data_IF_348872559132
#
_entry.id   IF_348872559132
#
_cell.length_a   1.000
_cell.length_b   1.000
_cell.length_c   1.000
_cell.angle_alpha   90.00
_cell.angle_beta   90.00
_cell.angle_gamma   90.00
#
_symmetry.space_group_name_H-M   'P 1'
#
loop_
_entity.id
_entity.type
_entity.pdbx_description
1 polymer ?
#
# COMPACT_ATOMS: atom_id res chain seq x y z
N UNK A 1 -0.93 -26.27 -9.65
CA UNK A 1 -1.06 -27.43 -10.90
C UNK A 1 -1.69 -27.57 -12.01
N UNK A 2 -1.78 -26.54 -13.16
CA UNK A 2 -2.68 -26.90 -14.67
C UNK A 2 -3.54 -27.74 -14.67
N UNK A 3 -3.30 -29.34 -13.90
CA UNK A 3 -3.78 -30.49 -15.03
C UNK A 3 -3.36 -31.20 -15.86
N UNK A 4 -2.00 -31.12 -16.16
CA UNK A 4 -1.32 -31.40 -17.53
C UNK A 4 -1.34 -33.05 -17.73
N UNK A 5 -1.55 -33.45 -18.23
CA UNK A 5 -0.85 -34.99 -19.36
C UNK A 5 -0.11 -35.11 -20.25
N UNK A 6 1.05 -36.01 -19.46
CA UNK A 6 1.49 -36.14 -18.21
C UNK A 6 1.60 -35.20 -17.26
N UNK A 7 1.48 -35.45 -16.37
CA UNK A 7 2.04 -34.74 -15.46
C UNK A 7 3.72 -34.81 -14.63
N UNK A 8 4.21 -33.38 -13.99
CA UNK A 8 5.42 -33.78 -13.76
C UNK A 8 5.90 -34.97 -12.61
N UNK A 9 4.49 -35.06 -11.90
CA UNK A 9 4.67 -36.16 -10.65
C UNK A 9 3.79 -37.39 -11.09
N UNK A 10 4.01 -38.89 -10.75
CA UNK A 10 3.29 -39.59 -11.10
C UNK A 10 2.00 -39.34 -10.23
N UNK A 11 0.84 -40.36 -10.32
CA UNK A 11 -0.43 -39.92 -9.96
C UNK A 11 -0.39 -41.02 -8.41
N UNK A 12 -0.71 -40.82 -7.38
CA UNK A 12 -0.52 -42.02 -6.72
C UNK A 12 -2.19 -41.83 -5.38
N UNK A 13 -2.77 -42.75 -5.07
CA UNK A 13 -3.51 -42.69 -4.14
C UNK A 13 -3.86 -41.74 -2.72
N UNK A 14 -3.67 -40.94 -2.82
CA UNK A 14 -3.59 -39.36 -1.95
C UNK A 14 -4.38 -39.96 -0.56
N UNK A 15 -5.17 -41.00 -0.48
CA UNK A 15 -5.82 -41.01 0.66
C UNK A 15 -4.82 -42.06 1.61
N UNK A 16 -4.19 -42.55 1.14
CA UNK A 16 -2.76 -43.66 1.90
C UNK A 16 -1.64 -42.94 1.31
N UNK A 17 -1.18 -41.54 1.30
CA UNK A 17 -0.09 -40.58 1.26
C UNK A 17 -0.15 -39.76 2.53
N UNK A 18 0.99 -39.23 2.79
CA UNK A 18 1.32 -37.98 3.85
C UNK A 18 0.87 -36.77 3.39
N UNK A 19 0.33 -36.83 1.75
CA UNK A 19 -0.23 -35.38 1.25
C UNK A 19 -1.51 -35.69 0.81
N UNK A 20 -2.36 -34.82 1.16
CA UNK A 20 -3.86 -35.39 0.59
C UNK A 20 -4.09 -34.86 -0.92
N UNK A 21 -3.13 -34.15 -1.96
CA UNK A 21 -3.56 -33.73 -3.19
C UNK A 21 -2.25 -33.60 -3.72
N UNK A 22 -1.85 -33.60 -5.17
CA UNK A 22 -0.52 -33.67 -6.01
C UNK A 22 -0.19 -32.74 -5.55
N UNK A 23 -0.87 -31.25 -5.24
CA UNK A 23 0.15 -30.28 -5.16
C UNK A 23 0.16 -29.88 -3.92
N UNK A 24 0.22 -30.22 -2.61
CA UNK A 24 0.60 -30.26 -1.73
C UNK A 24 1.82 -31.22 -1.46
N UNK A 25 1.94 -32.72 -2.32
CA UNK A 25 3.23 -33.08 -2.60
C UNK A 25 4.41 -32.41 -3.45
N UNK A 26 3.85 -31.83 -4.04
CA UNK A 26 5.14 -31.27 -5.35
C UNK A 26 5.55 -30.15 -4.66
N UNK A 27 4.26 -29.09 -3.26
CA UNK A 27 5.33 -28.29 -2.92
C UNK A 27 6.18 -28.91 -1.64
N UNK A 28 6.02 -29.63 -1.00
CA UNK A 28 6.65 -30.07 -0.04
C UNK A 28 8.01 -30.78 -0.33
N UNK A 29 8.10 -31.63 -1.28
CA UNK A 29 9.14 -32.10 -2.03
C UNK A 29 10.16 -31.22 -2.77
N UNK A 30 9.47 -30.35 -3.35
CA UNK A 30 10.61 -29.04 -3.87
C UNK A 30 11.22 -28.13 -2.65
N UNK A 31 10.02 -28.11 -1.44
CA UNK A 31 11.20 -27.20 -0.82
C UNK A 31 11.98 -28.46 0.05
N UNK A 32 11.73 -29.25 0.49
CA UNK A 32 13.13 -30.22 1.13
C UNK A 32 14.24 -30.39 0.10
N UNK A 33 14.09 -30.95 -1.52
CA UNK A 33 15.31 -30.68 -2.14
C UNK A 33 16.06 -29.66 -2.42
N UNK A 34 15.24 -28.28 -2.43
CA UNK A 34 16.38 -26.74 -2.12
C UNK A 34 16.81 -26.65 -0.72
N UNK A 35 16.22 -26.93 0.27
CA UNK A 35 16.82 -27.11 1.43
C UNK A 35 17.81 -27.98 1.47
N UNK A 36 17.46 -29.34 0.90
CA UNK A 36 19.01 -30.17 0.73
C UNK A 36 20.16 -29.84 0.09
N UNK A 37 19.95 -28.62 -0.69
CA UNK A 37 21.26 -27.89 -1.48
C UNK A 37 22.06 -27.67 -0.76
N UNK A 38 24.08 -27.54 -0.82
CA UNK A 38 24.74 -27.19 -0.33
C UNK A 38 24.95 -25.71 -0.95
N UNK A 39 24.15 -24.63 -0.26
CA UNK A 39 24.12 -23.59 -0.94
C UNK A 39 23.57 -22.64 0.05
N UNK A 40 23.48 -21.29 0.72
CA UNK A 40 22.78 -20.52 1.31
C UNK A 40 21.71 -20.59 0.55
N UNK A 41 20.79 -20.40 1.67
CA UNK A 41 19.21 -19.99 1.77
C UNK A 41 19.27 -18.37 0.81
N UNK A 42 20.11 -17.33 1.36
CA UNK A 42 20.36 -16.47 0.54
C UNK A 42 20.17 -16.38 -0.96
N UNK A 43 21.04 -17.42 -1.37
CA UNK A 43 21.37 -17.62 -2.91
C UNK A 43 20.57 -18.54 -3.68
N UNK A 44 19.24 -19.35 -3.14
CA UNK A 44 18.30 -19.91 -3.54
C UNK A 44 17.04 -18.95 -3.33
N UNK A 45 16.98 -18.46 -2.89
CA UNK A 45 16.00 -17.17 -2.40
C UNK A 45 16.39 -16.39 -3.81
N UNK A 46 17.16 -16.36 -4.10
CA UNK A 46 17.43 -15.45 -5.06
C UNK A 46 17.29 -15.94 -6.66
N UNK A 47 17.51 -17.06 -6.96
CA UNK A 47 17.94 -17.63 -7.89
C UNK A 47 16.12 -18.33 -8.12
N UNK A 48 15.45 -18.22 -7.40
CA UNK A 48 14.07 -18.74 -7.34
C UNK A 48 13.60 -17.16 -7.50
N UNK A 49 13.76 -16.00 -6.73
CA UNK A 49 13.44 -14.90 -7.93
C UNK A 49 13.39 -14.53 -9.48
N UNK A 50 14.47 -15.22 -9.30
CA UNK A 50 14.98 -14.69 -10.86
C UNK A 50 14.58 -15.74 -12.06
N UNK A 51 13.92 -16.77 -11.44
CA UNK A 51 13.34 -17.48 -12.21
C UNK A 51 11.97 -16.57 -13.21
N UNK A 52 11.59 -15.94 -13.03
CA UNK A 52 10.58 -14.65 -13.43
C UNK A 52 11.14 -13.04 -13.32
N UNK A 53 12.40 -12.54 -12.83
CA UNK A 53 12.41 -11.41 -12.89
C UNK A 53 13.57 -11.55 -13.83
N UNK A 54 14.02 -12.06 -14.36
CA UNK A 54 15.35 -12.51 -15.48
C UNK A 54 14.32 -13.38 -16.87
N UNK A 55 14.92 -12.82 -17.74
CA UNK A 55 14.23 -13.69 -19.34
C UNK A 55 14.97 -14.82 -19.52
N UNK A 56 13.90 -16.16 -19.15
CA UNK A 56 14.38 -17.43 -19.06
C UNK A 56 13.60 -17.93 -20.25
N UNK A 57 14.12 -19.26 -21.07
CA UNK A 57 13.72 -19.38 -22.21
C UNK A 57 12.69 -20.37 -21.97
N UNK A 58 12.72 -20.76 -21.13
CA UNK A 58 11.78 -21.98 -20.29
C UNK A 58 10.93 -21.66 -19.55
N UNK A 59 10.72 -20.41 -19.62
CA UNK A 59 9.09 -19.86 -18.88
C UNK A 59 8.51 -19.35 -19.94
N UNK A 60 7.21 -19.40 -20.27
CA UNK A 60 6.22 -18.89 -21.50
C UNK A 60 5.69 -17.41 -20.90
N UNK A 61 5.86 -16.71 -21.22
CA UNK A 61 5.29 -15.76 -21.15
C UNK A 61 3.72 -15.37 -20.73
N UNK A 62 2.92 -16.34 -21.05
CA UNK A 62 1.58 -16.21 -21.09
C UNK A 62 1.22 -16.65 -19.78
N UNK A 63 1.90 -17.48 -19.25
CA UNK A 63 1.96 -18.15 -17.68
C UNK A 63 2.70 -17.72 -16.52
N UNK A 64 3.43 -16.53 -16.69
CA UNK A 64 4.33 -15.82 -15.61
C UNK A 64 3.29 -15.51 -14.57
N UNK A 65 1.98 -15.18 -14.49
CA UNK A 65 1.11 -15.21 -13.08
C UNK A 65 1.51 -16.85 -12.61
N UNK A 66 1.07 -18.02 -13.03
CA UNK A 66 1.41 -19.17 -12.68
C UNK A 66 2.46 -18.86 -11.97
N UNK A 67 3.59 -18.66 -12.48
CA UNK A 67 5.32 -18.96 -11.93
C UNK A 67 5.22 -18.11 -10.77
N UNK A 68 4.83 -16.90 -10.59
CA UNK A 68 4.94 -15.95 -9.95
C UNK A 68 4.14 -16.43 -8.84
N UNK A 69 2.69 -17.02 -8.91
CA UNK A 69 2.29 -17.85 -7.78
C UNK A 69 2.66 -19.03 -6.95
N UNK A 70 3.57 -19.63 -7.97
CA UNK A 70 4.29 -21.21 -7.40
C UNK A 70 5.39 -20.86 -6.78
N UNK A 71 6.13 -19.39 -7.30
CA UNK A 71 7.62 -18.76 -6.47
C UNK A 71 6.92 -18.41 -4.99
N UNK A 72 5.85 -17.67 -5.08
CA UNK A 72 5.20 -17.09 -3.75
C UNK A 72 4.71 -18.33 -2.87
N UNK A 73 3.96 -19.55 -3.37
CA UNK A 73 3.96 -21.00 -2.52
C UNK A 73 5.25 -21.45 -1.69
N UNK A 74 6.56 -21.69 -3.04
CA UNK A 74 7.55 -22.03 -2.43
C UNK A 74 8.32 -21.65 -1.59
N UNK A 75 8.62 -20.13 -1.99
CA UNK A 75 9.39 -19.87 -1.04
C UNK A 75 9.29 -18.93 0.52
N UNK A 76 7.39 -18.59 0.45
CA UNK A 76 6.91 -18.43 1.99
C UNK A 76 6.95 -19.82 2.58
N UNK A 77 6.95 -20.79 1.88
CA UNK A 77 7.30 -22.33 3.01
C UNK A 77 8.68 -22.80 3.20
N UNK A 78 9.84 -21.78 3.08
CA UNK A 78 10.97 -21.75 3.17
C UNK A 78 11.40 -21.28 4.11
N UNK A 79 12.40 -21.40 4.60
CA UNK A 79 12.77 -20.73 6.15
C UNK A 79 12.96 -19.16 5.56
N UNK A 80 13.43 -17.93 6.67
CA UNK A 80 13.47 -17.16 6.73
C UNK A 80 14.96 -15.83 5.61
N UNK A 81 16.01 -16.92 5.65
CA UNK A 81 16.79 -16.80 4.49
C UNK A 81 16.64 -16.85 3.39
N UNK A 82 15.76 -17.20 2.90
CA UNK A 82 14.85 -17.91 1.67
C UNK A 82 14.57 -16.36 1.28
N UNK A 83 12.65 -16.17 1.72
CA UNK A 83 11.99 -15.05 1.29
C UNK A 83 12.80 -14.08 1.99
N UNK A 84 13.25 -13.53 2.50
CA UNK A 84 14.20 -12.01 3.03
C UNK A 84 14.53 -11.62 1.92
N UNK A 85 15.18 -12.22 1.64
CA UNK A 85 15.76 -11.70 0.08
C UNK A 85 14.57 -10.55 -0.95
N UNK A 86 13.17 -11.10 -0.81
CA UNK A 86 12.43 -10.13 -1.40
C UNK A 86 12.72 -8.55 -1.18
N UNK A 87 12.70 -8.34 -0.11
CA UNK A 87 13.23 -6.75 0.30
C UNK A 87 14.53 -6.21 -0.11
N UNK A 88 15.41 -7.12 -0.24
CA UNK A 88 17.12 -6.44 -0.86
C UNK A 88 16.42 -6.15 -2.38
N UNK A 89 15.76 -6.71 -3.12
CA UNK A 89 14.81 -6.59 -4.19
C UNK A 89 14.02 -5.12 -4.37
N UNK A 90 13.25 -5.26 -3.32
CA UNK A 90 12.31 -3.58 -3.69
C UNK A 90 12.90 -2.54 -3.06
N UNK A 91 14.17 -2.72 -2.64
CA UNK A 91 15.14 -1.39 -2.17
C UNK A 91 15.87 -1.26 -3.17
N UNK A 92 16.35 -2.21 -3.99
CA UNK A 92 17.03 -2.32 -5.31
C UNK A 92 16.14 -1.15 -6.20
N UNK A 93 14.40 -1.66 -6.59
CA UNK A 93 14.07 -0.95 -7.56
C UNK A 93 13.42 0.36 -7.17
N UNK A 94 13.30 0.48 -5.44
CA UNK A 94 13.25 1.68 -5.06
C UNK A 94 13.98 2.71 -5.53
N UNK A 95 15.75 2.04 -5.38
CA UNK A 95 16.66 2.94 -5.60
C UNK A 95 17.05 3.30 -6.94
N UNK A 96 16.31 2.21 -7.80
CA UNK A 96 16.71 3.05 -9.40
C UNK A 96 16.29 3.75 -10.02
N UNK A 97 17.09 4.25 -11.40
CA UNK A 97 16.60 5.44 -12.15
C UNK A 97 15.26 5.46 -12.61
N UNK A 98 14.54 4.48 -12.85
CA UNK A 98 13.50 4.68 -13.05
C UNK A 98 12.04 5.36 -12.04
N UNK A 99 12.27 5.09 -10.49
CA UNK A 99 12.01 5.37 -9.59
C UNK A 99 12.45 6.81 -9.04
N UNK A 100 13.68 6.92 -8.98
CA UNK A 100 14.32 8.59 -9.03
C UNK A 100 14.73 9.15 -9.89
N UNK A 101 14.37 9.22 -11.71
CA UNK A 101 14.36 10.19 -12.01
C UNK A 101 13.54 10.87 -12.39
N UNK A 102 13.46 12.24 -12.00
CA UNK A 102 11.99 13.17 -12.61
C UNK A 102 12.21 13.21 -14.30
N UNK A 103 12.90 12.38 -14.79
CA UNK A 103 12.44 12.39 -16.59
C UNK A 103 10.86 12.47 -16.87
N UNK A 104 10.73 13.23 -17.80
CA UNK A 104 9.76 13.97 -18.56
C UNK A 104 8.79 12.34 -18.98
N UNK A 105 9.26 11.16 -19.58
CA UNK A 105 9.37 10.01 -20.13
C UNK A 105 7.90 9.50 -19.45
N UNK A 106 7.97 9.70 -18.19
CA UNK A 106 7.43 8.67 -17.75
C UNK A 106 5.92 9.63 -17.30
N UNK A 107 5.19 10.09 -17.87
CA UNK A 107 3.51 11.20 -18.19
C UNK A 107 2.81 10.73 -17.06
N UNK A 108 2.85 9.07 -17.21
CA UNK A 108 1.65 8.57 -16.37
C UNK A 108 2.55 7.14 -14.88
N UNK A 109 2.83 7.34 -13.74
CA UNK A 109 3.38 6.37 -12.95
C UNK A 109 2.33 5.44 -12.76
N UNK A 110 0.73 5.14 -12.94
CA UNK A 110 0.02 4.13 -12.98
C UNK A 110 0.45 3.18 -13.82
N UNK A 111 0.25 3.39 -15.49
CA UNK A 111 1.20 2.55 -16.35
C UNK A 111 2.07 1.70 -15.67
N UNK A 112 3.03 2.25 -15.29
CA UNK A 112 4.53 1.79 -14.93
C UNK A 112 4.13 0.68 -14.17
N UNK A 113 3.46 0.89 -12.63
CA UNK A 113 3.01 0.11 -11.75
C UNK A 113 1.81 -1.51 -12.28
N UNK A 114 1.48 -0.68 -13.66
CA UNK A 114 -0.03 -1.81 -14.02
C UNK A 114 0.53 -3.28 -14.40
N UNK A 115 1.14 -4.40 -13.93
CA UNK A 115 1.66 -5.16 -14.44
C UNK A 115 0.93 -5.72 -15.73
N UNK A 116 0.08 -5.71 -15.82
CA UNK A 116 -0.91 -6.31 -16.93
C UNK A 116 -1.03 -5.60 -18.45
N UNK A 117 -0.75 -4.48 -18.03
CA UNK A 117 -0.66 -3.52 -19.28
C UNK A 117 0.83 -3.35 -19.27
N UNK A 118 1.74 -3.72 -18.78
CA UNK A 118 3.19 -3.39 -19.20
C UNK A 118 3.71 -4.87 -19.74
N UNK A 119 2.75 -5.79 -19.22
CA UNK A 119 3.27 -7.48 -19.68
C UNK A 119 2.25 -7.60 -21.34
N UNK A 120 0.89 -7.29 -21.61
CA UNK A 120 0.51 -7.27 -22.81
C UNK A 120 1.11 -6.25 -23.63
N UNK A 121 2.18 -5.02 -23.79
CA UNK A 121 2.44 -4.50 -24.40
C UNK A 121 3.94 -4.71 -24.63
N UNK A 122 4.22 -5.82 -24.52
CA UNK A 122 5.49 -6.06 -24.56
C UNK A 122 6.81 -5.33 -23.36
N UNK A 123 6.29 -4.41 -22.63
CA UNK A 123 7.04 -3.68 -21.83
C UNK A 123 7.52 -4.07 -20.73
N UNK A 124 7.97 -5.01 -20.24
CA UNK A 124 8.78 -5.64 -19.40
C UNK A 124 9.45 -4.67 -18.63
N UNK A 125 9.08 -3.90 -17.62
CA UNK A 125 9.83 -3.47 -16.65
C UNK A 125 10.37 -4.30 -15.50
N UNK A 126 11.31 -4.31 -14.72
CA UNK A 126 12.02 -4.85 -13.99
C UNK A 126 11.22 -4.33 -12.61
N UNK A 127 10.91 -3.25 -12.71
CA UNK A 127 10.38 -2.77 -11.35
C UNK A 127 9.19 -3.27 -11.13
N UNK A 128 7.92 -3.48 -12.47
CA UNK A 128 6.06 -4.07 -12.27
C UNK A 128 6.68 -5.26 -12.02
N UNK A 129 7.56 -6.34 -12.80
CA UNK A 129 7.32 -7.33 -12.25
C UNK A 129 8.29 -7.53 -11.01
N UNK A 130 9.34 -6.64 -10.16
CA UNK A 130 9.18 -7.26 -8.99
C UNK A 130 7.90 -7.01 -7.93
N UNK A 131 7.03 -6.16 -8.30
CA UNK A 131 5.86 -5.69 -7.37
C UNK A 131 4.68 -6.88 -7.56
N UNK A 132 4.55 -6.99 -8.46
CA UNK A 132 3.29 -8.11 -9.23
C UNK A 132 4.63 -9.42 -8.50
N UNK A 133 5.47 -10.18 -8.29
CA UNK A 133 5.94 -11.16 -7.74
C UNK A 133 6.10 -10.80 -5.90
N UNK A 134 5.87 -9.51 -5.26
CA UNK A 134 6.01 -9.04 -4.22
C UNK A 134 4.22 -9.32 -3.47
N UNK A 135 3.41 -9.41 -4.74
CA UNK A 135 2.11 -9.30 -4.07
C UNK A 135 1.75 -10.74 -4.05
N UNK A 136 2.65 -11.90 -5.07
CA UNK A 136 2.37 -12.74 -5.03
C UNK A 136 3.04 -13.89 -3.75
N UNK A 137 4.14 -13.38 -3.41
CA UNK A 137 4.80 -13.81 -2.63
C UNK A 137 4.45 -13.47 -0.80
N UNK A 138 3.58 -12.27 -0.85
CA UNK A 138 3.05 -11.45 0.21
C UNK A 138 1.56 -12.32 0.41
N UNK A 139 0.91 -12.42 -0.98
CA UNK A 139 -0.10 -12.89 -0.72
C UNK A 139 -0.21 -14.62 -0.43
N UNK A 140 0.49 -15.33 -0.06
CA UNK A 140 1.03 -16.44 0.21
C UNK A 140 1.87 -16.50 1.56
N UNK A 141 2.03 -15.43 2.39
CA UNK A 141 3.70 -15.47 3.44
C UNK A 141 1.93 -15.49 4.56
N UNK A 142 2.57 -15.77 5.82
CA UNK A 142 1.81 -15.87 6.77
C UNK A 142 1.57 -14.94 7.64
N UNK A 143 1.02 -13.98 8.38
CA UNK A 143 1.26 -13.42 8.94
C UNK A 143 2.24 -12.67 10.26
N UNK A 144 2.63 -14.09 10.24
CA UNK A 144 3.98 -13.59 10.82
C UNK A 144 5.13 -13.08 9.96
N UNK A 145 5.28 -13.73 8.91
CA UNK A 145 6.03 -13.11 7.93
C UNK A 145 5.58 -11.71 7.72
N UNK A 146 4.08 -11.30 6.90
CA UNK A 146 4.06 -9.97 7.14
C UNK A 146 4.04 -9.30 8.30
N UNK A 147 4.23 -9.45 9.37
CA UNK A 147 4.77 -8.53 10.50
C UNK A 147 6.16 -7.91 10.43
N UNK A 148 6.96 -8.29 9.58
CA UNK A 148 8.27 -7.32 9.60
C UNK A 148 8.22 -6.45 8.29
N UNK A 149 6.66 -6.45 7.88
CA UNK A 149 6.28 -4.90 6.80
C UNK A 149 6.64 -3.90 7.30
N UNK A 150 5.95 -3.31 8.58
CA UNK A 150 6.08 -2.10 9.15
C UNK A 150 7.64 -1.58 9.48
N UNK A 151 8.35 -2.66 10.10
CA UNK A 151 10.30 -2.77 10.25
C UNK A 151 10.53 -2.44 8.83
N UNK A 152 10.19 -3.30 8.08
CA UNK A 152 10.70 -2.71 6.60
C UNK A 152 10.58 -1.51 6.06
N UNK A 153 9.06 -0.80 6.43
CA UNK A 153 8.88 0.26 6.04
C UNK A 153 9.57 1.41 6.57
N UNK A 154 9.70 1.30 7.99
CA UNK A 154 10.21 2.41 8.78
C UNK A 154 12.11 2.26 8.24
N UNK A 155 12.72 0.97 8.60
CA UNK A 155 13.68 1.35 8.62
C UNK A 155 14.91 1.11 7.80
N UNK A 156 14.28 0.45 6.30
CA UNK A 156 14.71 0.29 4.63
C UNK A 156 13.93 1.33 4.06
N UNK A 157 12.99 1.24 3.88
CA UNK A 157 12.38 2.12 3.11
C UNK A 157 12.21 3.33 2.52
N UNK A 158 11.70 4.14 4.10
CA UNK A 158 11.65 5.58 4.25
C UNK A 158 12.64 6.30 4.34
N UNK A 159 14.03 5.85 4.53
CA UNK A 159 15.62 6.66 4.75
C UNK A 159 15.57 6.29 2.67
N UNK A 160 15.15 5.70 2.34
CA UNK A 160 15.48 5.89 0.37
C UNK A 160 14.76 6.47 -0.37
N UNK A 161 12.91 6.71 -0.03
CA UNK A 161 11.89 7.30 -0.48
C UNK A 161 12.20 9.00 -0.05
N UNK A 162 12.25 9.36 -1.60
CA UNK A 162 12.70 10.68 -1.65
C UNK A 162 11.99 11.32 -2.76
N UNK A 163 11.44 10.51 -3.73
CA UNK A 163 10.15 11.25 -5.24
C UNK A 163 9.29 10.63 -4.89
N UNK A 164 8.78 11.12 -5.81
CA UNK A 164 6.86 10.80 -5.82
C UNK A 164 6.70 9.54 -6.42
N UNK A 165 7.42 9.27 -7.03
CA UNK A 165 7.53 8.12 -8.26
C UNK A 165 7.40 6.49 -6.88
N UNK A 166 8.67 6.68 -6.33
CA UNK A 166 8.74 6.16 -5.13
C UNK A 166 7.89 5.89 -4.08
N UNK A 167 7.40 7.20 -3.31
CA UNK A 167 5.87 6.72 -3.17
C UNK A 167 4.75 5.84 -3.23
N UNK A 168 4.53 6.30 -4.69
CA UNK A 168 3.81 5.53 -5.37
C UNK A 168 3.65 4.10 -5.49
N UNK A 169 5.31 4.06 -5.64
CA UNK A 169 5.64 2.58 -5.95
C UNK A 169 5.67 1.80 -4.13
N UNK A 170 5.82 2.42 -3.07
CA UNK A 170 5.26 1.93 -1.95
C UNK A 170 4.09 1.33 -1.54
N UNK A 171 3.34 2.70 -2.34
CA UNK A 171 1.79 2.83 -2.36
C UNK A 171 0.86 1.20 -2.59
N UNK A 172 1.29 1.20 -4.05
CA UNK A 172 1.28 0.16 -4.59
C UNK A 172 1.41 -1.25 -4.30
N UNK A 173 2.57 -1.39 -3.72
CA UNK A 173 3.27 -2.34 -2.85
C UNK A 173 2.80 -2.93 -2.07
N UNK A 174 2.61 -1.94 -0.58
CA UNK A 174 1.28 -2.54 0.54
C UNK A 174 -0.14 -1.95 0.61
N UNK A 175 -0.68 -1.16 -0.71
CA UNK A 175 -1.61 -1.19 -0.46
C UNK A 175 -2.87 -2.10 -0.35
N UNK A 176 -2.76 -3.09 -0.91
CA UNK A 176 -3.38 -4.51 -1.49
C UNK A 176 -3.52 -5.33 -0.28
N UNK A 177 -2.69 -5.33 0.89
CA UNK A 177 -2.36 -6.08 2.03
C UNK A 177 -3.17 -5.25 3.01
N UNK A 178 -3.36 -4.18 2.94
CA UNK A 178 -4.16 -3.48 4.56
C UNK A 178 -4.98 -4.02 5.16
N UNK A 179 -6.41 -4.72 4.15
CA UNK A 179 -7.10 -5.51 5.08
C UNK A 179 -7.03 -6.57 5.67
N UNK A 180 -5.72 -7.00 4.80
CA UNK A 180 -5.33 -8.32 5.91
C UNK A 180 -4.53 -8.15 7.17
N UNK A 181 -4.09 -6.45 7.48
CA UNK A 181 -3.15 -6.62 8.44
C UNK A 181 -4.88 -5.94 9.17
N UNK A 182 -5.87 -5.17 8.77
CA UNK A 182 -6.63 -4.93 10.02
C UNK A 182 -7.44 -5.88 10.40
N UNK A 183 -7.54 -7.20 9.86
CA UNK A 183 -8.35 -8.78 10.36
C UNK A 183 -7.58 -9.17 11.07
N UNK A 184 -6.17 -9.63 10.60
CA UNK A 184 -5.13 -10.47 10.93
C UNK A 184 -4.04 -9.85 12.06
N UNK A 185 -3.65 -8.32 12.24
CA UNK A 185 -3.02 -7.80 13.15
C UNK A 185 -2.82 -6.17 13.19
N UNK A 186 -3.85 -6.20 13.36
CA UNK A 186 -4.09 -4.23 13.52
C UNK A 186 -2.90 -3.31 13.78
N UNK A 187 -2.30 -3.19 14.95
CA UNK A 187 -0.98 -2.73 15.54
C UNK A 187 -0.42 -2.36 14.28
N UNK A 188 -0.41 -3.34 13.25
CA UNK A 188 0.96 -3.63 11.75
C UNK A 188 0.23 -2.78 10.72
N UNK A 189 -1.06 -2.47 11.09
CA UNK A 189 -2.13 -1.78 10.02
C UNK A 189 -1.92 -0.44 10.40
N UNK A 190 -1.95 0.24 11.57
CA UNK A 190 -1.69 1.68 12.46
C UNK A 190 -0.20 1.75 12.01
N UNK A 191 0.75 0.89 12.66
CA UNK A 191 2.21 0.99 11.68
C UNK A 191 2.38 1.59 10.65
N UNK A 192 2.08 1.01 9.67
CA UNK A 192 2.05 1.06 8.27
C UNK A 192 1.77 2.62 7.74
N UNK A 193 -0.22 2.49 8.50
CA UNK A 193 -0.36 4.07 8.13
C UNK A 193 0.67 5.25 8.49
N UNK A 194 1.15 5.04 9.43
CA UNK A 194 1.74 6.22 10.03
C UNK A 194 3.22 6.51 9.11
N UNK A 195 3.55 5.57 8.78
CA UNK A 195 4.79 5.30 7.86
C UNK A 195 4.68 5.63 6.63
N UNK A 196 3.32 5.88 6.23
CA UNK A 196 2.71 6.33 4.83
C UNK A 196 3.06 7.89 4.77
N UNK A 197 2.52 8.35 6.13
CA UNK A 197 2.92 10.06 6.32
C UNK A 197 3.87 9.95 6.22
N UNK A 198 4.99 9.93 7.25
CA UNK A 198 6.10 9.87 7.03
C UNK A 198 6.91 10.02 6.07
N UNK A 199 6.80 8.79 4.71
CA UNK A 199 7.27 9.07 3.32
C UNK A 199 6.49 10.39 2.74
N UNK A 200 5.44 10.39 2.90
CA UNK A 200 5.11 11.45 2.09
C UNK A 200 5.76 12.63 2.56
N UNK A 201 5.76 13.03 3.48
CA UNK A 201 6.80 14.21 4.37
C UNK A 201 8.50 14.68 3.81
N UNK A 202 8.46 13.19 4.33
CA UNK A 202 10.04 13.28 3.43
C UNK A 202 9.80 13.70 1.77
N UNK A 203 9.03 13.03 0.84
CA UNK A 203 9.10 13.25 -0.10
C UNK A 203 8.66 14.63 -0.56
N UNK A 204 8.17 15.28 0.15
CA UNK A 204 7.27 16.68 0.06
C UNK A 204 8.54 17.77 0.18
N UNK A 205 9.38 17.24 1.61
CA UNK A 205 10.63 18.27 1.56
C UNK A 205 11.71 18.29 1.00
N UNK A 206 11.88 16.87 -0.25
CA UNK A 206 12.78 16.87 -1.06
C UNK A 206 12.49 17.07 -2.84
N UNK A 207 11.45 16.53 -2.98
CA UNK A 207 10.37 17.21 -3.72
C UNK A 207 9.69 18.67 -4.49
N UNK A 208 10.90 19.38 -5.46
CA UNK A 208 10.77 20.85 -5.33
C UNK A 208 9.06 21.24 -5.98
N UNK A 209 8.22 20.25 -6.80
CA UNK A 209 6.86 20.14 -7.47
C UNK A 209 6.54 18.22 -6.50
N UNK A 210 4.94 18.43 -6.51
CA UNK A 210 4.37 17.47 -6.94
C UNK A 210 3.34 17.18 -7.74
N UNK A 211 3.28 16.29 -8.68
CA UNK A 211 2.34 16.24 -9.64
C UNK A 211 1.52 14.96 -9.59
N UNK A 212 1.69 14.22 -8.74
CA UNK A 212 0.45 13.23 -8.39
C UNK A 212 -0.51 13.27 -6.95
N UNK A 213 -0.24 14.86 -6.29
CA UNK A 213 -0.86 15.03 -5.00
C UNK A 213 -2.28 14.07 -5.24
N UNK A 214 -3.03 14.59 -6.07
CA UNK A 214 -4.47 14.45 -5.89
C UNK A 214 -4.50 12.67 -5.53
N UNK A 215 -4.07 11.78 -6.61
CA UNK A 215 -4.16 10.33 -6.35
C UNK A 215 -3.62 9.69 -4.78
N UNK A 216 -2.14 10.50 -4.72
CA UNK A 216 -1.91 10.34 -3.11
C UNK A 216 -3.06 10.40 -2.10
N UNK A 217 -3.30 11.93 -2.19
CA UNK A 217 -4.40 12.06 -1.07
C UNK A 217 -5.86 11.28 -0.57
N UNK A 218 -6.42 11.03 -1.92
CA UNK A 218 -7.14 9.57 -2.26
C UNK A 218 -7.00 8.78 -1.75
N UNK A 219 -5.62 7.89 -1.98
CA UNK A 219 -5.60 6.83 -1.50
C UNK A 219 -5.17 6.99 0.14
N UNK A 220 -4.72 8.26 0.78
CA UNK A 220 -4.73 8.35 2.04
C UNK A 220 -6.18 8.45 2.83
N UNK A 221 -7.08 9.04 2.37
CA UNK A 221 -8.79 9.21 2.52
C UNK A 221 -8.81 8.04 2.68
N UNK A 222 -9.03 7.25 1.58
CA UNK A 222 -9.13 5.51 1.65
C UNK A 222 -8.77 4.83 2.98
N UNK A 223 -7.37 5.13 2.90
CA UNK A 223 -6.79 4.54 3.78
C UNK A 223 -7.23 4.66 5.57
N UNK A 224 -7.63 6.05 5.67
CA UNK A 224 -8.33 6.71 7.15
C UNK A 224 -9.55 5.87 6.92
N UNK A 225 -10.24 6.22 6.17
CA UNK A 225 -11.71 5.82 6.28
C UNK A 225 -11.99 4.04 6.03
N UNK A 226 -11.37 3.11 5.40
CA UNK A 226 -11.33 2.16 5.78
C UNK A 226 -10.76 1.37 6.61
N UNK A 227 -9.32 1.93 6.82
CA UNK A 227 -8.81 0.97 7.72
C UNK A 227 -8.55 2.03 9.28
N UNK A 228 -7.85 2.79 9.43
CA UNK A 228 -7.30 3.85 10.44
C UNK A 228 -8.08 4.19 11.43
N UNK A 229 -9.17 4.83 10.80
CA UNK A 229 -10.19 5.35 11.58
C UNK A 229 -9.50 6.86 12.39
N UNK A 230 -9.64 7.15 12.70
CA UNK A 230 -9.45 8.14 14.03
C UNK A 230 -7.68 7.54 14.62
N UNK A 231 -7.38 6.62 15.00
CA UNK A 231 -6.46 5.64 15.67
C UNK A 231 -5.18 6.25 15.49
N UNK A 232 -4.89 6.95 14.47
CA UNK A 232 -3.20 7.85 14.20
C UNK A 232 -3.46 9.19 14.20
N UNK A 233 -4.47 9.72 14.40
CA UNK A 233 -4.88 10.80 14.21
C UNK A 233 -3.81 11.75 14.53
N UNK A 234 -3.54 12.11 15.53
CA UNK A 234 -2.58 13.08 16.74
C UNK A 234 -1.32 12.67 16.09
N UNK A 235 -0.83 11.64 15.62
CA UNK A 235 0.18 11.34 15.24
C UNK A 235 0.26 11.96 13.69
N UNK A 236 -0.72 11.87 12.84
CA UNK A 236 -0.72 12.14 11.19
C UNK A 236 -1.48 13.53 11.48
N UNK A 237 -1.77 14.44 12.21
CA UNK A 237 -1.75 15.80 12.54
C UNK A 237 -0.45 16.30 12.39
N UNK A 238 0.15 16.25 13.35
CA UNK A 238 1.45 16.78 13.63
C UNK A 238 2.57 16.54 11.89
N UNK A 239 2.56 15.19 11.54
CA UNK A 239 3.31 15.35 9.96
C UNK A 239 2.66 16.14 8.84
N UNK A 240 0.72 16.32 9.03
CA UNK A 240 0.38 17.02 7.84
C UNK A 240 0.92 18.63 8.50
N UNK A 241 0.70 18.96 9.30
CA UNK A 241 0.97 19.88 9.74
C UNK A 241 2.20 20.85 9.47
N UNK A 242 3.11 20.35 9.20
CA UNK A 242 5.02 20.13 8.17
C UNK A 242 4.92 20.35 6.81
N UNK A 243 3.35 19.35 6.58
CA UNK A 243 3.49 19.75 4.60
C UNK A 243 3.30 21.21 4.00
N UNK A 244 3.32 20.76 2.74
CA UNK A 244 3.39 22.10 1.76
C UNK A 244 1.97 22.05 1.92
N UNK A 245 0.98 24.05 1.68
CA UNK A 245 0.20 23.86 1.56
C UNK A 245 -0.91 23.72 0.65
N UNK A 246 -0.46 23.03 -0.63
CA UNK A 246 -1.18 22.09 -1.22
C UNK A 246 -1.85 21.01 -0.97
N UNK A 247 -0.86 20.37 -0.11
CA UNK A 247 -0.87 19.21 0.59
C UNK A 247 -2.21 19.24 1.67
N UNK A 248 -1.86 20.10 2.54
CA UNK A 248 -2.72 20.31 4.08
C UNK A 248 -4.34 21.04 3.03
N UNK A 249 -4.18 21.96 2.32
CA UNK A 249 -5.96 21.91 1.92
C UNK A 249 -6.20 20.74 1.44
N UNK A 250 -5.94 20.16 0.44
CA UNK A 250 -6.15 18.74 0.26
C UNK A 250 -6.53 17.59 1.56
N UNK A 251 -5.49 17.43 2.24
CA UNK A 251 -5.76 16.56 3.40
C UNK A 251 -6.48 17.29 4.77
N UNK A 252 -6.88 18.58 4.25
CA UNK A 252 -8.09 19.30 5.38
C UNK A 252 -8.57 18.45 6.66
N UNK A 253 -9.42 17.17 5.76
CA UNK A 253 -10.32 16.28 6.41
C UNK A 253 -9.69 15.19 7.23
N UNK A 254 -8.95 14.93 6.76
CA UNK A 254 -8.10 13.53 7.62
C UNK A 254 -8.29 14.00 8.75
N UNK A 255 -7.67 14.85 8.93
CA UNK A 255 -7.58 15.41 10.64
C UNK A 255 -8.48 16.47 11.04
N UNK A 256 -9.60 16.87 10.70
CA UNK A 256 -10.72 17.74 10.94
C UNK A 256 -10.11 18.65 12.05
N UNK A 257 -9.07 19.41 11.52
CA UNK A 257 -8.88 21.07 11.27
C UNK A 257 -9.87 21.77 11.78
N UNK A 258 -10.81 21.61 12.45
CA UNK A 258 -11.62 22.90 12.81
C UNK A 258 -11.51 23.89 11.96
N UNK A 259 -12.38 24.36 11.25
CA UNK A 259 -12.32 26.02 10.30
C UNK A 259 -11.49 26.89 11.43
N UNK A 260 -10.66 27.56 10.75
CA UNK A 260 -9.99 29.12 11.32
C UNK A 260 -11.06 29.67 11.53
N UNK A 261 -10.79 30.16 13.35
CA UNK A 261 -11.66 30.70 14.07
C UNK A 261 -11.64 31.94 13.04
N UNK A 262 -12.61 32.84 12.30
CA UNK A 262 -12.17 34.34 11.69
C UNK A 262 -12.49 35.10 12.96
N UNK A 263 -11.26 35.32 13.78
CA UNK A 263 -11.41 36.46 14.87
C UNK A 263 -10.19 37.09 13.86
N UNK A 264 -11.23 38.00 13.23
CA UNK A 264 -10.63 39.46 12.86
C UNK A 264 -11.42 40.51 12.09
N UNK A 265 -12.63 40.30 12.44
CA UNK A 265 -13.63 41.26 12.12
C UNK A 265 -13.57 42.74 12.62
N UNK A 266 -13.05 44.21 12.35
CA UNK A 266 -13.12 45.03 12.98
C UNK A 266 -14.64 45.67 14.11
N UNK A 267 -14.98 45.45 15.38
CA UNK A 267 -16.25 45.79 16.39
C UNK A 267 -16.18 47.11 15.90
N UNK A 268 -17.02 47.49 15.31
CA UNK A 268 -18.01 48.62 14.77
C UNK A 268 -18.71 48.71 16.33
N UNK A 269 -18.26 49.76 17.73
CA UNK A 269 -18.84 50.09 18.96
C UNK A 269 -19.85 51.33 18.48
N UNK A 270 -20.80 50.90 19.39
CA UNK A 270 -22.07 51.28 19.34
C UNK A 270 -22.21 51.48 20.88
N UNK A 271 -22.40 52.69 20.80
CA UNK A 271 -22.72 53.52 22.57
C UNK A 271 -23.32 54.75 21.90
N UNK A 272 -24.45 54.93 22.55
CA UNK A 272 -25.11 54.77 23.91
C UNK A 272 -26.59 55.41 23.64
N UNK A 273 -27.96 54.85 24.05
CA UNK A 273 -28.87 55.18 25.04
C UNK A 273 -30.22 56.11 25.01
N UNK A 274 -31.45 56.53 25.48
CA UNK A 274 -32.26 55.86 25.32
C UNK A 274 -33.63 56.64 25.30
N UNK A 275 -34.94 55.74 25.20
CA UNK A 275 -36.01 55.82 25.89
C UNK A 275 -37.09 56.73 25.29
N UNK A 276 -38.32 55.99 24.86
CA UNK A 276 -39.31 56.97 24.68
C UNK A 276 -40.56 55.82 24.71
N UNK A 277 -41.66 55.61 25.90
CA UNK A 277 -42.73 54.36 26.27
C UNK A 277 -43.87 56.11 25.37
N UNK A 278 -44.81 55.58 24.72
CA UNK A 278 -46.40 55.89 24.85
C UNK A 278 -47.64 54.98 24.39
N UNK A 279 -48.44 54.53 25.06
CA UNK A 279 -49.65 54.01 24.83
C UNK A 279 -49.97 53.57 23.55
N UNK A 280 -50.42 52.71 23.24
CA UNK A 280 -52.42 52.83 22.96
C UNK A 280 -53.20 51.46 22.94
N UNK A 281 -53.86 50.86 23.88
CA UNK A 281 -55.01 50.31 24.20
C UNK A 281 -55.73 49.39 23.18
N UNK A 282 -56.15 47.77 23.68
CA UNK A 282 -57.49 47.26 23.70
C UNK A 282 -57.99 47.14 22.15
N UNK A 283 -58.32 46.14 21.80
CA UNK A 283 -60.05 44.84 22.34
C UNK A 283 -60.24 43.54 22.45
N UNK A 284 -60.71 42.67 23.25
CA UNK A 284 -61.18 41.32 22.88
C UNK A 284 -61.77 40.77 21.75
N UNK A 285 -61.46 40.03 21.00
CA UNK A 285 -62.08 38.23 21.92
C UNK A 285 -62.97 37.37 20.47
N UNK A 286 -63.63 36.45 20.44
CA UNK A 286 -62.72 35.30 20.59
C UNK A 286 -63.29 34.32 19.73
N UNK A 287 -62.64 32.91 19.39
CA UNK A 287 -63.22 31.51 19.27
C UNK A 287 -63.72 31.34 17.84
N UNK A 288 -63.95 30.29 16.55
CA UNK A 288 -64.29 28.78 16.80
C UNK A 288 -63.93 28.06 15.95
N UNK A 289 -63.34 27.21 16.08
CA UNK A 289 -63.91 25.67 15.35
C UNK A 289 -63.84 25.38 13.76
N UNK A 290 -63.14 24.24 13.77
CA UNK A 290 -63.00 23.28 12.45
C UNK A 290 -63.51 23.52 11.08
N UNK A 291 -62.99 22.96 10.46
CA UNK A 291 -63.39 22.15 9.36
C UNK A 291 -61.68 21.19 9.06
#
# INVERSE_FOLDING_TARGET
>A
MAGKSPGPFPNCDWRFNEFPNPAAHALHVTCVELMALAVPGKDVGNALLNVVLKSQPLVPRESITAWMNAIGLVITALPEPYWIVLHDRIVNVISSPTLTSETDWVRYPFQLLDFTACHQSYSEMYCTYVLALAHAVWHHSSIGQLSLIPKFLSELLKPVVKTEFQLLYVYHLVGPFLQRFQQERTRCMLEIGVAFYEMLQSVDQYSKHLNHMDPICDFLYHVKYMFTGDSVKEQVEKIICNLRPALKLRLRFITHISKMDPTSAPQYTSVSSPASQSNQSTVSGPMTVSQ
#
